data_IF_874011233872
#
_entry.id   IF_874011233872
#
_cell.length_a   1.000
_cell.length_b   1.000
_cell.length_c   1.000
_cell.angle_alpha   90.00
_cell.angle_beta   90.00
_cell.angle_gamma   90.00
#
_symmetry.space_group_name_H-M   'P 1'
#
loop_
_entity.id
_entity.type
_entity.pdbx_description
1 polymer ?
#
# COMPACT_ATOMS: atom_id res chain seq x y z
N UNK A 1 -4.38 1.35 -28.77
CA UNK A 1 -3.59 2.44 -28.04
C UNK A 1 -2.39 2.21 -27.23
N UNK A 2 -0.87 1.63 -27.33
CA UNK A 2 -0.02 1.74 -26.79
C UNK A 2 -0.22 2.64 -25.49
N UNK A 3 -0.47 2.34 -24.51
CA UNK A 3 -0.74 3.33 -23.32
C UNK A 3 0.81 2.37 -22.43
N UNK A 4 1.71 3.45 -22.43
CA UNK A 4 3.20 2.94 -22.44
C UNK A 4 4.39 3.22 -21.54
N UNK A 5 4.03 3.73 -20.42
CA UNK A 5 4.50 4.40 -19.70
C UNK A 5 3.91 4.38 -17.91
N UNK A 6 5.17 3.97 -17.02
CA UNK A 6 4.98 3.99 -15.79
C UNK A 6 6.56 4.53 -15.70
N UNK A 7 6.60 5.75 -15.66
CA UNK A 7 8.35 6.25 -15.48
C UNK A 7 8.69 6.59 -13.99
N UNK A 8 9.27 5.77 -13.43
CA UNK A 8 10.17 6.26 -12.07
C UNK A 8 11.41 6.77 -12.11
N UNK A 9 11.49 8.39 -11.10
CA UNK A 9 12.54 8.60 -10.60
C UNK A 9 12.64 8.64 -9.50
N UNK A 10 13.56 8.92 -9.49
CA UNK A 10 14.16 8.70 -7.64
C UNK A 10 14.83 9.84 -7.05
N UNK A 11 15.06 10.38 -6.10
CA UNK A 11 15.48 11.54 -5.50
C UNK A 11 15.80 11.35 -3.74
N UNK A 12 16.60 12.01 -3.09
CA UNK A 12 16.81 12.29 -1.63
C UNK A 12 15.82 13.15 -1.36
N UNK A 13 15.07 12.66 -0.11
CA UNK A 13 14.32 13.15 0.10
C UNK A 13 15.21 14.61 1.09
N UNK A 14 14.48 15.75 0.58
CA UNK A 14 14.94 17.04 0.90
C UNK A 14 14.64 17.28 2.45
N UNK A 15 15.53 16.94 3.67
CA UNK A 15 15.95 17.21 4.43
C UNK A 15 14.47 18.11 5.65
N UNK A 16 13.32 17.33 5.62
CA UNK A 16 12.49 17.21 6.41
C UNK A 16 12.33 15.56 7.27
N UNK A 17 12.12 16.52 8.54
CA UNK A 17 12.01 15.46 9.52
C UNK A 17 10.54 16.07 9.84
N UNK A 18 9.49 14.66 9.09
CA UNK A 18 7.99 14.80 9.27
C UNK A 18 7.27 14.86 10.78
N UNK A 19 6.01 15.21 11.14
CA UNK A 19 5.89 14.84 12.52
C UNK A 19 5.45 14.03 13.12
N UNK A 20 5.69 12.48 12.74
CA UNK A 20 5.40 11.30 13.70
C UNK A 20 6.36 10.64 14.20
N UNK A 21 7.83 10.91 14.39
CA UNK A 21 8.74 9.91 14.70
C UNK A 21 10.28 9.99 14.94
N UNK A 22 10.76 9.77 16.03
CA UNK A 22 12.09 9.48 16.62
C UNK A 22 12.50 8.61 16.17
N UNK A 23 14.14 8.79 16.52
CA UNK A 23 15.44 7.57 15.23
C UNK A 23 15.13 6.26 14.83
N UNK A 24 15.12 6.40 14.22
CA UNK A 24 15.87 4.31 14.06
C UNK A 24 17.43 4.90 13.87
N UNK A 25 18.44 4.03 15.20
CA UNK A 25 19.85 4.03 15.16
C UNK A 25 20.87 3.55 13.95
N UNK A 26 19.53 2.61 13.10
CA UNK A 26 20.33 1.27 12.21
C UNK A 26 20.17 1.51 11.00
N UNK A 27 19.31 2.42 10.41
CA UNK A 27 18.93 2.31 8.79
C UNK A 27 19.02 4.04 8.55
N UNK A 28 19.82 4.92 8.51
CA UNK A 28 20.25 5.93 8.17
C UNK A 28 21.33 5.80 7.25
N UNK A 29 21.25 4.39 6.73
CA UNK A 29 22.38 4.27 5.32
C UNK A 29 21.34 5.04 4.25
N UNK A 30 21.85 5.86 3.85
CA UNK A 30 20.89 6.62 2.81
C UNK A 30 20.46 6.17 1.68
N UNK A 31 20.05 4.81 1.43
CA UNK A 31 20.23 3.64 0.37
C UNK A 31 18.98 2.90 0.52
N UNK A 32 18.88 2.32 1.64
CA UNK A 32 17.38 1.35 1.90
C UNK A 32 16.87 2.59 1.96
N UNK A 33 15.81 3.35 2.59
CA UNK A 33 14.76 3.88 2.94
C UNK A 33 14.67 4.92 2.55
N UNK A 34 15.74 5.79 2.33
CA UNK A 34 16.23 7.38 2.54
C UNK A 34 15.92 8.07 0.81
N UNK A 35 14.50 7.40 0.23
CA UNK A 35 14.44 8.03 -1.05
C UNK A 35 12.94 8.31 -1.00
N UNK A 36 12.68 8.96 -1.89
CA UNK A 36 11.21 9.26 -2.98
C UNK A 36 10.88 8.99 -3.76
N UNK A 37 10.37 8.51 -4.69
CA UNK A 37 9.68 7.65 -5.85
C UNK A 37 8.97 8.79 -6.38
N UNK A 38 9.01 9.33 -7.72
CA UNK A 38 8.36 10.24 -8.45
C UNK A 38 7.74 9.30 -9.30
N UNK A 39 6.49 9.50 -9.65
CA UNK A 39 5.88 8.59 -10.47
C UNK A 39 5.33 9.01 -11.85
N UNK A 40 5.12 9.33 -13.00
CA UNK A 40 4.62 9.75 -13.97
C UNK A 40 3.58 8.58 -15.03
N UNK A 41 2.78 8.23 -15.10
CA UNK A 41 1.66 7.41 -15.71
C UNK A 41 0.24 7.69 -16.21
N UNK A 42 0.01 7.35 -17.55
CA UNK A 42 -1.14 7.18 -18.02
C UNK A 42 -1.97 5.82 -17.28
N UNK A 43 -1.62 5.47 -16.45
CA UNK A 43 -2.32 4.26 -16.20
C UNK A 43 -2.99 4.55 -15.33
N UNK A 44 -4.73 3.95 -15.47
CA UNK A 44 -5.60 3.88 -14.35
C UNK A 44 -5.34 2.88 -13.50
N UNK A 45 -5.12 2.93 -12.15
CA UNK A 45 -4.14 2.47 -10.85
C UNK A 45 -5.94 2.63 -9.78
N UNK A 46 -6.35 1.21 -9.30
CA UNK A 46 -7.43 1.28 -7.87
C UNK A 46 -6.58 0.51 -6.86
N UNK A 47 -6.60 1.24 -5.83
CA UNK A 47 -5.72 0.39 -4.62
C UNK A 47 -7.23 0.15 -3.73
N UNK A 48 -7.16 -1.47 -3.63
CA UNK A 48 -8.12 -2.30 -2.93
C UNK A 48 -7.68 -2.71 -1.56
N UNK A 49 -8.65 -2.40 -0.55
CA UNK A 49 -8.27 -3.27 0.69
C UNK A 49 -8.35 -2.33 2.15
N UNK A 50 -7.77 -2.50 3.48
CA UNK A 50 -8.25 -2.17 4.80
C UNK A 50 -7.62 -0.63 4.75
N UNK A 51 -7.14 -0.46 5.89
CA UNK A 51 -6.92 1.22 6.35
C UNK A 51 -4.54 0.75 5.79
N UNK A 52 -4.83 0.05 5.79
CA UNK A 52 -3.05 -0.69 4.90
C UNK A 52 -2.51 0.12 3.70
N UNK A 53 -3.67 -0.48 3.26
CA UNK A 53 -4.01 -0.21 1.39
C UNK A 53 -4.41 1.64 1.24
N UNK A 54 -5.05 2.12 2.28
CA UNK A 54 -5.10 3.56 2.29
C UNK A 54 -4.40 3.94 2.60
N UNK A 55 -3.22 4.00 3.79
CA UNK A 55 -1.91 4.57 3.41
C UNK A 55 -0.94 3.89 2.32
N UNK A 56 -1.02 3.14 1.50
CA UNK A 56 -0.06 3.10 0.29
C UNK A 56 -0.44 4.02 -0.66
N UNK A 57 -1.79 3.89 -0.76
CA UNK A 57 -3.01 4.91 -1.75
C UNK A 57 -2.56 6.03 -1.70
N UNK A 58 -1.81 6.60 -0.30
CA UNK A 58 -1.87 7.69 -0.07
C UNK A 58 -0.24 8.26 -0.51
N UNK A 59 0.83 6.82 -0.39
CA UNK A 59 1.96 7.25 -0.73
C UNK A 59 2.42 7.24 -2.03
N UNK A 60 1.28 6.72 -3.19
CA UNK A 60 1.55 6.32 -4.57
C UNK A 60 0.90 7.72 -4.91
N UNK A 61 -0.09 8.51 -4.28
CA UNK A 61 -1.06 9.63 -5.01
C UNK A 61 0.10 10.49 -4.31
N UNK A 62 1.25 10.82 -2.95
CA UNK A 62 1.93 11.63 -3.14
C UNK A 62 3.04 11.20 -3.79
N UNK A 63 3.27 10.24 -4.71
CA UNK A 63 4.38 10.19 -5.80
C UNK A 63 4.20 10.42 -7.12
N UNK A 64 2.79 10.25 -7.51
CA UNK A 64 2.13 10.80 -8.57
C UNK A 64 1.66 11.95 -8.84
N UNK A 65 1.13 12.67 -8.15
CA UNK A 65 1.28 14.48 -7.86
C UNK A 65 1.98 15.32 -8.60
N UNK A 66 1.89 16.24 -9.06
CA UNK A 66 2.48 17.28 -9.08
C UNK A 66 2.56 18.71 -7.98
N UNK A 67 3.81 18.87 -7.60
CA UNK A 67 3.61 19.84 -6.73
C UNK A 67 2.34 20.94 -6.84
N UNK A 68 1.25 21.28 -5.63
CA UNK A 68 0.02 22.14 -5.74
C UNK A 68 -0.68 21.18 -6.62
N UNK A 69 -1.06 19.80 -6.87
CA UNK A 69 -1.92 19.30 -7.18
C UNK A 69 -2.47 17.98 -5.80
N UNK A 70 -1.92 18.66 -4.89
CA UNK A 70 -2.75 17.61 -3.17
C UNK A 70 -4.24 17.80 -3.39
N UNK A 71 -4.75 19.01 -4.03
CA UNK A 71 -6.38 19.53 -3.79
C UNK A 71 -6.91 18.81 -4.75
N UNK A 72 -6.00 17.81 -5.89
CA UNK A 72 -6.44 17.24 -7.26
C UNK A 72 -7.25 15.86 -6.31
N UNK A 73 -7.03 15.75 -4.79
CA UNK A 73 -7.19 14.30 -4.18
C UNK A 73 -8.70 14.48 -4.27
N UNK A 74 -9.92 13.31 -4.53
CA UNK A 74 -11.07 14.06 -4.00
C UNK A 74 -11.75 12.86 -3.25
N UNK A 75 -11.48 13.33 -2.00
CA UNK A 75 -12.49 12.14 -0.69
C UNK A 75 -13.60 11.90 -1.27
N UNK A 76 -14.00 10.66 -1.97
CA UNK A 76 -15.51 10.69 -2.83
C UNK A 76 -16.41 10.24 -1.27
N UNK A 77 -15.72 9.55 0.08
CA UNK A 77 -16.67 9.59 0.75
C UNK A 77 -15.84 8.98 2.01
N UNK A 78 -16.29 9.29 3.15
CA UNK A 78 -15.55 8.97 4.60
C UNK A 78 -16.47 8.59 5.58
N UNK A 79 -15.56 8.34 6.67
CA UNK A 79 -16.50 7.53 7.48
C UNK A 79 -15.48 7.93 8.99
N UNK A 80 -16.20 8.32 10.26
CA UNK A 80 -15.94 8.71 11.54
C UNK A 80 -16.05 7.62 12.50
N UNK A 81 -15.51 6.71 12.99
CA UNK A 81 -15.49 5.63 14.28
C UNK A 81 -17.21 6.01 15.12
N UNK A 82 -16.42 7.32 15.66
CA UNK A 82 -16.98 7.52 17.32
C UNK A 82 -18.03 9.02 16.89
N UNK A 83 -19.06 9.01 15.89
CA UNK A 83 -19.66 9.95 15.57
C UNK A 83 -19.51 11.45 15.37
N UNK A 84 -19.12 11.57 16.62
CA UNK A 84 -18.56 13.10 17.71
C UNK A 84 -17.20 13.33 17.86
N UNK A 85 -16.25 12.37 17.42
CA UNK A 85 -14.65 12.99 17.75
C UNK A 85 -14.50 13.38 16.40
N UNK A 86 -13.86 14.94 16.23
CA UNK A 86 -13.68 15.02 15.07
C UNK A 86 -12.18 14.67 14.31
N UNK A 87 -11.24 14.28 15.11
CA UNK A 87 -10.01 13.61 15.05
C UNK A 87 -9.57 12.54 14.37
N UNK A 88 -10.94 11.44 14.23
CA UNK A 88 -10.49 10.41 13.13
C UNK A 88 -11.28 10.12 12.02
N UNK A 89 -10.78 10.21 11.15
CA UNK A 89 -11.68 10.39 9.82
C UNK A 89 -10.90 9.16 8.86
N UNK A 90 -11.79 7.83 9.01
CA UNK A 90 -11.14 7.43 7.56
C UNK A 90 -12.00 7.27 6.63
N UNK A 91 -11.27 7.21 5.66
CA UNK A 91 -11.25 7.45 3.69
C UNK A 91 -11.75 6.09 3.58
N UNK A 92 -12.83 6.43 2.71
CA UNK A 92 -13.42 4.64 2.15
C UNK A 92 -13.47 4.94 0.33
N UNK A 93 -13.08 6.03 0.08
CA UNK A 93 -13.04 6.08 -1.36
C UNK A 93 -12.04 7.30 -1.91
N UNK A 94 -10.99 7.42 -2.08
CA UNK A 94 -10.52 8.80 -2.76
C UNK A 94 -10.44 8.40 -4.85
N UNK A 95 -10.05 9.28 -5.19
CA UNK A 95 -9.65 9.34 -6.45
C UNK A 95 -8.51 10.77 -6.70
N UNK A 96 -7.61 10.44 -7.73
CA UNK A 96 -6.74 11.70 -8.11
C UNK A 96 -6.59 10.75 -9.31
N UNK A 97 -6.94 12.24 -9.98
CA UNK A 97 -6.78 12.49 -11.70
C UNK A 97 -7.06 14.17 -12.13
N UNK A 98 -6.52 14.16 -13.03
CA UNK A 98 -5.24 13.74 -13.41
C UNK A 98 -4.34 13.40 -12.82
N UNK A 99 -3.54 12.64 -12.40
CA UNK A 99 -1.99 12.36 -11.86
C UNK A 99 -1.09 13.08 -13.31
N UNK A 100 0.51 12.97 -12.76
CA UNK A 100 1.28 13.01 -13.56
C UNK A 100 1.50 11.97 -14.80
N UNK A 101 1.29 12.46 -15.86
CA UNK A 101 1.20 11.69 -17.27
C UNK A 101 -0.50 11.38 -17.53
N UNK A 102 -1.23 12.15 -16.82
CA UNK A 102 -2.08 12.38 -17.21
C UNK A 102 -3.45 10.06 -17.01
N UNK A 103 -2.81 9.99 -15.97
CA UNK A 103 -3.85 8.20 -15.59
C UNK A 103 -4.46 9.11 -14.24
N UNK A 104 -4.86 7.90 -13.30
CA UNK A 104 -5.65 7.93 -12.33
C UNK A 104 -5.60 6.96 -11.31
N UNK A 105 -5.29 7.62 -10.16
CA UNK A 105 -4.96 6.71 -8.78
C UNK A 105 -6.02 6.97 -7.52
N UNK A 106 -6.99 5.64 -7.30
CA UNK A 106 -8.00 5.83 -6.56
C UNK A 106 -7.63 4.80 -5.29
N UNK A 107 -8.46 4.46 -4.46
CA UNK A 107 -8.59 4.19 -3.44
C UNK A 107 -9.97 3.29 -3.27
N UNK A 108 -10.15 2.23 -2.95
CA UNK A 108 -11.74 1.36 -2.88
C UNK A 108 -11.13 0.69 -1.35
N UNK A 109 -11.39 1.34 0.06
CA UNK A 109 -11.77 0.40 1.17
C UNK A 109 -12.76 -0.38 1.03
N UNK A 110 -11.87 -1.83 1.12
CA UNK A 110 -12.54 -3.08 1.54
C UNK A 110 -11.82 -3.84 2.41
N UNK A 111 -12.72 -4.50 3.54
CA UNK A 111 -12.20 -5.06 4.89
C UNK A 111 -13.03 -6.53 4.97
N UNK A 112 -12.68 -6.93 3.38
CA UNK A 112 -13.50 -8.53 3.15
C UNK A 112 -13.36 -8.68 1.87
N UNK A 113 -12.76 -10.16 1.53
CA UNK A 113 -12.45 -10.36 -0.24
C UNK A 113 -13.95 -9.93 -0.87
N UNK A 114 -13.87 -9.68 -1.99
CA UNK A 114 -14.43 -8.96 -2.69
C UNK A 114 -15.30 -10.70 -3.50
N UNK A 115 -16.32 -11.34 -2.28
CA UNK A 115 -16.68 -12.42 -3.31
C UNK A 115 -18.22 -11.90 -3.35
N UNK A 116 -18.97 -12.68 -4.32
CA UNK A 116 -20.51 -12.56 -4.02
C UNK A 116 -21.30 -13.09 -3.20
N UNK A 117 -20.60 -13.57 -2.37
CA UNK A 117 -21.87 -13.45 -0.88
C UNK A 117 -21.42 -12.53 -0.11
N UNK A 118 -20.28 -11.78 0.02
CA UNK A 118 -20.23 -10.54 0.51
C UNK A 118 -20.48 -9.37 -0.11
N UNK A 119 -21.57 -9.42 -1.23
CA UNK A 119 -22.02 -8.11 -1.96
C UNK A 119 -23.73 -8.13 -1.42
N UNK A 120 -23.81 -6.60 -0.82
CA UNK A 120 -24.83 -5.83 0.06
C UNK A 120 -25.15 -4.95 -0.44
N UNK A 121 -26.76 -4.69 -1.11
CA UNK A 121 -27.34 -3.32 -1.14
C UNK A 121 -28.24 -2.64 -0.30
N UNK A 122 -28.44 -1.32 0.07
CA UNK A 122 -27.22 -0.67 -0.19
C UNK A 122 -25.92 -0.56 1.13
N UNK A 123 -24.76 -0.68 0.67
CA UNK A 123 -23.27 -0.73 1.23
C UNK A 123 -22.75 0.74 1.75
N UNK A 124 -23.34 1.17 2.71
CA UNK A 124 -22.46 2.51 3.06
C UNK A 124 -21.18 2.23 3.71
N UNK A 125 -20.11 3.34 3.85
CA UNK A 125 -18.87 2.83 4.34
C UNK A 125 -19.01 3.40 5.79
N UNK A 126 -18.95 2.66 6.83
CA UNK A 126 -19.13 2.57 8.48
C UNK A 126 -17.94 1.66 9.19
N UNK A 127 -17.40 2.19 10.24
CA UNK A 127 -16.69 1.46 10.98
C UNK A 127 -16.55 0.00 10.86
N UNK A 128 -17.72 -0.96 10.57
CA UNK A 128 -17.91 -2.13 11.14
C UNK A 128 -18.29 -3.17 9.22
N UNK A 129 -17.87 -2.19 8.16
CA UNK A 129 -18.28 -2.40 7.06
C UNK A 129 -17.75 -3.88 6.69
N UNK A 130 -18.73 -4.85 6.26
CA UNK A 130 -17.87 -6.55 5.73
C UNK A 130 -18.01 -7.04 4.44
N UNK A 131 -18.89 -5.26 3.57
CA UNK A 131 -19.87 -5.83 2.45
C UNK A 131 -19.07 -5.01 1.49
N UNK A 132 -19.54 -4.94 -0.04
CA UNK A 132 -19.35 -3.84 -0.32
C UNK A 132 -20.06 -4.66 -1.87
N UNK A 133 -20.58 -3.66 -2.64
CA UNK A 133 -21.01 -3.30 -3.85
C UNK A 133 -21.11 -2.77 -5.32
N UNK A 134 -21.61 -2.99 -6.29
CA UNK A 134 -21.25 -2.75 -7.29
C UNK A 134 -21.28 -0.93 -7.58
N UNK A 135 -23.09 -0.46 -7.12
CA UNK A 135 -22.61 1.23 -7.24
C UNK A 135 -21.15 1.92 -6.41
N UNK A 136 -20.47 1.18 -5.76
CA UNK A 136 -19.57 1.81 -5.05
C UNK A 136 -18.23 1.52 -6.07
N UNK A 137 -18.23 0.49 -7.05
CA UNK A 137 -17.31 0.42 -8.32
C UNK A 137 -17.98 1.62 -9.76
N UNK A 138 -19.40 1.79 -9.62
CA UNK A 138 -19.86 2.61 -10.34
C UNK A 138 -19.10 4.23 -9.85
N UNK A 139 -19.16 4.55 -9.15
CA UNK A 139 -18.75 5.25 -8.74
C UNK A 139 -17.44 5.89 -8.76
N UNK A 140 -16.40 5.02 -9.15
CA UNK A 140 -15.40 5.20 -9.92
C UNK A 140 -15.28 5.53 -11.11
N UNK A 141 -16.03 4.18 -11.94
CA UNK A 141 -16.14 4.15 -13.41
C UNK A 141 -16.80 5.48 -14.10
N UNK A 142 -17.87 6.16 -13.01
CA UNK A 142 -18.29 7.27 -13.90
C UNK A 142 -17.75 8.72 -13.55
N UNK A 143 -16.58 8.55 -12.88
CA UNK A 143 -15.43 9.35 -12.55
C UNK A 143 -15.17 10.55 -13.66
N UNK A 144 -15.54 11.56 -13.78
CA UNK A 144 -15.04 12.51 -14.75
C UNK A 144 -14.01 13.42 -14.11
N UNK A 145 -13.09 13.76 -15.55
CA UNK A 145 -12.14 14.39 -14.75
C UNK A 145 -11.40 14.91 -16.18
N UNK A 146 -10.65 16.27 -16.02
CA UNK A 146 -10.55 17.28 -17.73
C UNK A 146 -8.81 17.09 -17.35
N UNK A 147 -8.25 16.10 -18.37
CA UNK A 147 -6.74 15.98 -18.47
C UNK A 147 -5.65 17.07 -18.68
N UNK A 148 -6.38 18.78 -19.30
CA UNK A 148 -5.82 19.55 -19.82
C UNK A 148 -5.42 20.40 -18.40
N UNK A 149 -6.19 20.48 -17.53
CA UNK A 149 -6.00 20.86 -16.03
C UNK A 149 -5.34 20.36 -15.29
N UNK A 150 -3.55 20.64 -15.75
CA UNK A 150 -2.38 20.67 -15.02
C UNK A 150 -2.68 22.22 -14.14
N UNK A 151 -3.28 22.64 -13.41
CA UNK A 151 -3.05 23.68 -12.39
C UNK A 151 -2.34 23.98 -12.37
N UNK A 152 -1.31 24.88 -12.96
CA UNK A 152 0.10 25.25 -12.11
C UNK A 152 -0.26 26.42 -11.12
N UNK A 153 0.85 26.07 -10.17
CA UNK A 153 0.22 27.29 -8.37
C UNK A 153 0.17 28.36 -9.32
N UNK A 154 -1.01 29.18 -8.61
CA UNK A 154 -0.83 30.30 -8.47
C UNK A 154 0.10 30.98 -8.06
N UNK A 155 0.94 32.17 -8.51
CA UNK A 155 2.28 32.74 -8.24
C UNK A 155 1.10 33.89 -6.75
N UNK A 156 0.64 33.63 -6.15
CA UNK A 156 0.23 33.99 -4.43
C UNK A 156 1.04 33.71 -3.29
N UNK A 157 1.66 34.49 -3.25
CA UNK A 157 2.92 34.52 -2.32
C UNK A 157 2.13 33.76 -0.94
N UNK A 158 2.73 32.86 -0.34
CA UNK A 158 2.54 32.08 0.87
C UNK A 158 2.90 33.28 1.69
N UNK A 159 1.29 34.37 2.59
CA UNK A 159 1.32 34.54 3.64
C UNK A 159 1.24 33.44 4.92
N UNK A 160 1.85 33.27 5.62
CA UNK A 160 1.80 32.30 6.64
C UNK A 160 0.98 33.20 7.62
N UNK A 161 -0.30 32.60 8.00
CA UNK A 161 -1.04 33.18 9.04
C UNK A 161 -1.85 31.68 9.29
N UNK A 162 -1.44 30.88 10.28
CA UNK A 162 -1.68 29.58 10.50
C UNK A 162 -3.31 29.50 12.00
N UNK A 163 -4.00 29.78 11.31
CA UNK A 163 -5.06 29.96 12.10
C UNK A 163 -6.48 28.52 11.96
N UNK A 164 -6.13 27.59 11.82
CA UNK A 164 -6.99 25.93 11.30
C UNK A 164 -7.60 25.51 12.05
N UNK A 165 -8.72 25.77 12.01
CA UNK A 165 -10.24 25.22 11.98
C UNK A 165 -10.78 24.67 11.14
N UNK A 166 -10.03 23.55 10.73
CA UNK A 166 -9.82 22.05 9.80
C UNK A 166 -10.98 21.53 9.30
N UNK A 167 -12.48 22.34 8.97
CA UNK A 167 -13.96 22.35 8.60
C UNK A 167 -14.55 22.65 7.31
N UNK A 168 -13.79 23.89 6.69
CA UNK A 168 -14.20 24.60 5.65
C UNK A 168 -13.32 25.14 4.64
N UNK A 169 -12.50 24.20 4.26
CA UNK A 169 -11.46 24.18 3.28
C UNK A 169 -12.06 23.61 2.00
N UNK A 170 -12.71 22.97 2.23
CA UNK A 170 -13.35 21.82 1.50
C UNK A 170 -14.50 22.30 -0.08
N UNK A 171 -14.70 23.71 0.31
CA UNK A 171 -15.93 24.01 -0.81
C UNK A 171 -16.21 25.34 -1.84
N UNK A 172 -15.65 25.94 -1.64
CA UNK A 172 -15.77 27.57 -2.25
C UNK A 172 -14.69 28.27 -3.16
N UNK A 173 -13.65 27.36 -3.76
CA UNK A 173 -13.39 28.29 -4.51
C UNK A 173 -12.80 27.05 -5.60
N UNK A 174 -13.21 26.49 -6.78
CA UNK A 174 -13.19 27.95 -7.97
C UNK A 174 -13.87 27.07 -8.98
N UNK A 175 -14.99 27.60 -8.95
CA UNK A 175 -16.33 27.23 -9.71
C UNK A 175 -16.45 28.01 -11.20
N UNK A 176 -15.22 29.11 -11.54
CA UNK A 176 -15.05 29.51 -12.70
C UNK A 176 -13.76 29.86 -13.45
N UNK A 177 -14.05 28.59 -14.66
CA UNK A 177 -13.36 28.84 -15.92
C UNK A 177 -13.60 27.31 -16.40
N UNK A 178 -14.63 27.00 -16.32
CA UNK A 178 -14.85 25.65 -16.86
C UNK A 178 -15.02 25.91 -18.46
N UNK A 179 -14.13 26.30 -19.70
CA UNK A 179 -14.07 26.36 -20.93
C UNK A 179 -14.19 24.29 -21.14
N UNK A 180 -15.23 24.41 -22.12
CA UNK A 180 -15.51 22.77 -22.92
C UNK A 180 -13.89 22.21 -23.15
N UNK A 181 -13.79 21.73 -22.43
CA UNK A 181 -12.36 20.62 -23.33
C UNK A 181 -13.22 19.00 -23.36
N UNK A 182 -12.28 18.30 -23.73
CA UNK A 182 -12.92 16.47 -23.66
C UNK A 182 -12.93 16.10 -21.81
N UNK A 183 -13.90 15.95 -21.39
CA UNK A 183 -14.46 15.18 -20.47
C UNK A 183 -13.67 13.70 -20.47
N UNK A 184 -12.89 13.32 -19.75
CA UNK A 184 -12.66 12.12 -19.33
C UNK A 184 -13.13 11.28 -18.37
N UNK A 185 -13.48 10.27 -18.91
CA UNK A 185 -14.50 9.27 -17.84
C UNK A 185 -13.19 7.98 -17.37
N UNK A 186 -13.22 7.90 -16.51
CA UNK A 186 -12.32 6.45 -15.71
C UNK A 186 -12.47 5.16 -16.89
N UNK A 187 -14.10 5.09 -16.74
CA UNK A 187 -14.58 4.24 -17.14
C UNK A 187 -13.96 2.41 -17.70
N UNK A 188 -13.31 2.30 -16.58
CA UNK A 188 -12.12 0.85 -16.35
C UNK A 188 -10.90 1.33 -15.52
N UNK A 189 -10.27 0.70 -15.22
CA UNK A 189 -9.05 0.72 -14.50
C UNK A 189 -7.89 -0.72 -15.46
N UNK A 190 -6.57 0.30 -15.70
CA UNK A 190 -5.92 -1.08 -16.05
C UNK A 190 -4.99 -1.67 -15.05
N UNK A 191 -5.25 -1.82 -13.83
CA UNK A 191 -4.28 -2.37 -12.84
C UNK A 191 -4.94 -2.20 -11.57
N UNK A 192 -5.09 -2.90 -10.76
CA UNK A 192 -5.91 -3.05 -9.54
C UNK A 192 -5.06 -3.62 -8.31
N UNK A 193 -4.23 -2.66 -7.20
CA UNK A 193 -3.30 -3.44 -5.92
C UNK A 193 -4.18 -3.81 -5.07
N UNK A 194 -4.45 -5.20 -4.86
CA UNK A 194 -5.51 -6.16 -4.08
C UNK A 194 -4.86 -6.41 -3.05
N UNK A 195 -4.70 -5.65 -1.55
CA UNK A 195 -4.14 -6.42 -0.06
C UNK A 195 -5.71 -7.44 0.11
N UNK A 196 -5.28 -8.58 0.45
CA UNK A 196 -6.07 -9.03 1.44
C UNK A 196 -6.10 -8.46 2.66
N UNK A 197 -7.32 -8.27 3.31
CA UNK A 197 -7.64 -7.65 4.53
C UNK A 197 -7.50 -8.03 5.68
N UNK A 198 -6.14 -8.64 6.17
CA UNK A 198 -5.26 -9.48 7.06
C UNK A 198 -5.65 -8.04 7.89
N UNK A 199 -6.57 -9.12 9.50
CA UNK A 199 -6.98 -8.34 10.35
C UNK A 199 -8.56 -8.17 10.58
N UNK A 200 -9.33 -8.57 9.57
CA UNK A 200 -11.06 -7.85 9.35
C UNK A 200 -10.44 -9.62 9.05
N UNK A 201 -10.23 -9.81 8.44
CA UNK A 201 -10.81 -11.59 8.18
C UNK A 201 -10.04 -12.82 9.11
N UNK A 202 -11.08 -13.82 9.00
CA UNK A 202 -10.31 -15.29 10.21
C UNK A 202 -9.18 -16.10 9.20
N UNK A 203 -8.15 -16.41 9.65
CA UNK A 203 -6.86 -16.89 8.66
C UNK A 203 -7.59 -17.98 7.89
N UNK A 204 -8.54 -18.95 8.71
CA UNK A 204 -8.69 -19.95 8.29
C UNK A 204 -10.39 -19.86 7.11
N UNK A 205 -10.65 -18.43 6.72
CA UNK A 205 -11.31 -18.24 5.96
C UNK A 205 -10.85 -17.76 4.66
N UNK A 206 -9.60 -17.57 4.51
CA UNK A 206 -8.73 -17.05 2.91
C UNK A 206 -8.11 -18.52 3.07
N UNK A 207 -9.24 -18.57 1.14
CA UNK A 207 -8.31 -20.03 0.87
C UNK A 207 -8.39 -19.64 -0.90
N UNK A 208 -7.88 -20.39 -1.59
CA UNK A 208 -7.17 -20.21 -3.25
C UNK A 208 -8.98 -20.23 -3.90
N UNK A 209 -9.50 -20.65 -3.74
CA UNK A 209 -11.39 -20.39 -4.18
C UNK A 209 -11.28 -19.04 -4.46
N UNK A 210 -11.22 -18.66 -3.04
CA UNK A 210 -12.10 -16.90 -3.04
C UNK A 210 -11.04 -16.08 -2.98
N UNK A 211 -9.57 -16.04 -2.99
CA UNK A 211 -8.93 -15.37 -3.16
C UNK A 211 -8.86 -15.34 -5.31
N UNK A 212 -9.08 -16.22 -6.03
CA UNK A 212 -9.60 -16.69 -7.68
C UNK A 212 -10.61 -15.95 -7.67
N UNK A 213 -11.81 -16.09 -7.25
CA UNK A 213 -13.02 -15.32 -6.77
C UNK A 213 -13.15 -14.17 -6.44
N UNK A 214 -11.92 -13.39 -5.74
CA UNK A 214 -11.64 -12.13 -5.52
C UNK A 214 -11.30 -11.30 -7.11
N UNK A 215 -10.17 -12.12 -7.82
CA UNK A 215 -8.76 -11.22 -8.75
C UNK A 215 -10.50 -11.58 -10.01
N UNK A 216 -11.28 -12.51 -10.29
CA UNK A 216 -11.98 -12.32 -11.09
C UNK A 216 -12.93 -11.27 -10.88
N UNK A 217 -13.62 -11.04 -9.95
CA UNK A 217 -14.90 -10.05 -9.35
C UNK A 217 -13.83 -9.09 -9.39
N UNK A 218 -13.21 -8.44 -9.26
CA UNK A 218 -12.25 -7.14 -9.42
C UNK A 218 -12.06 -6.70 -10.68
N UNK A 219 -11.66 -7.54 -11.54
CA UNK A 219 -11.83 -7.29 -13.22
C UNK A 219 -13.13 -7.35 -13.38
N UNK A 220 -14.23 -7.97 -13.47
CA UNK A 220 -15.06 -7.82 -13.73
C UNK A 220 -15.87 -6.69 -13.42
N UNK A 221 -15.79 -6.23 -12.47
CA UNK A 221 -16.39 -4.99 -11.84
C UNK A 221 -15.41 -3.48 -12.20
N UNK A 222 -14.63 -3.68 -12.10
CA UNK A 222 -13.61 -2.55 -12.35
C UNK A 222 -12.53 -2.19 -13.69
N UNK A 223 -12.76 -3.20 -14.15
CA UNK A 223 -12.21 -3.29 -16.01
C UNK A 223 -10.21 -3.27 -15.60
N UNK A 224 -10.11 -4.18 -14.63
CA UNK A 224 -8.53 -4.50 -14.11
C UNK A 224 -8.42 -5.63 -14.84
N UNK A 225 -7.76 -5.45 -15.57
CA UNK A 225 -6.41 -6.81 -16.73
C UNK A 225 -5.26 -6.87 -15.86
N UNK A 226 -4.18 -6.18 -14.99
CA UNK A 226 -3.72 -6.31 -13.97
C UNK A 226 -3.84 -6.37 -12.85
N UNK A 227 -3.42 -7.26 -11.38
CA UNK A 227 -3.90 -7.22 -10.62
C UNK A 227 -2.32 -7.64 -9.63
N UNK A 228 -2.07 -6.80 -9.05
CA UNK A 228 -0.78 -6.88 -7.78
C UNK A 228 -1.56 -7.11 -6.39
N UNK A 229 -0.98 -8.52 -6.20
CA UNK A 229 -0.93 -8.75 -5.02
C UNK A 229 -0.13 -8.55 -3.63
N UNK A 230 0.29 -7.79 -2.41
CA UNK A 230 1.17 -7.65 -1.98
C UNK A 230 0.48 -8.97 -0.51
N UNK A 231 2.03 -9.24 -0.39
CA UNK A 231 1.95 -10.49 0.54
C UNK A 231 1.70 -10.13 2.17
N UNK A 232 1.04 -10.75 2.94
CA UNK A 232 0.98 -10.15 4.20
C UNK A 232 1.96 -10.32 5.12
N UNK A 233 2.40 -9.25 5.93
CA UNK A 233 3.86 -9.07 6.89
C UNK A 233 2.97 -9.48 8.58
N UNK A 234 3.55 -9.64 9.26
CA UNK A 234 3.51 -9.65 10.24
C UNK A 234 2.85 -8.60 10.83
N UNK A 235 2.13 -8.93 11.60
CA UNK A 235 1.01 -8.05 12.39
C UNK A 235 0.56 -8.16 13.74
N UNK A 236 0.06 -7.21 14.75
CA UNK A 236 -0.45 -7.37 15.97
C UNK A 236 -1.61 -8.36 15.71
N UNK A 237 -1.90 -8.30 14.83
CA UNK A 237 -3.08 -9.69 14.84
C UNK A 237 -2.37 -10.68 14.74
N UNK A 238 -1.60 -11.54 14.64
CA UNK A 238 -1.21 -12.87 14.69
C UNK A 238 -0.73 -12.67 15.81
N UNK A 239 -1.31 -14.09 16.63
CA UNK A 239 -1.33 -13.77 18.29
C UNK A 239 -0.44 -15.12 18.71
N UNK A 240 0.08 -16.14 17.78
CA UNK A 240 0.47 -17.26 18.12
C UNK A 240 1.15 -17.76 16.92
N UNK A 241 2.42 -18.72 17.01
CA UNK A 241 2.70 -19.00 15.83
C UNK A 241 1.94 -20.12 15.23
N UNK A 242 0.91 -20.16 15.53
CA UNK A 242 -0.02 -20.91 14.90
C UNK A 242 -0.63 -20.29 13.80
N UNK A 243 -0.97 -18.84 14.20
CA UNK A 243 -1.35 -17.87 13.19
C UNK A 243 -0.54 -17.59 12.52
N UNK A 244 1.08 -17.39 12.71
CA UNK A 244 2.25 -16.76 11.99
C UNK A 244 2.27 -17.84 10.62
N UNK A 245 2.26 -19.40 11.33
CA UNK A 245 2.44 -20.73 10.11
C UNK A 245 1.25 -20.88 9.04
N UNK A 246 -0.08 -20.11 9.77
CA UNK A 246 -1.37 -19.96 8.72
C UNK A 246 -0.97 -18.17 7.80
N UNK A 247 -0.56 -17.17 8.22
CA UNK A 247 -0.10 -16.27 7.72
C UNK A 247 0.93 -16.73 6.46
N UNK A 248 2.00 -17.38 6.46
CA UNK A 248 3.09 -17.87 5.91
C UNK A 248 2.78 -18.87 4.96
N UNK A 249 1.49 -19.97 5.27
CA UNK A 249 0.55 -20.71 3.96
C UNK A 249 -0.18 -19.60 3.01
N UNK A 250 -0.70 -18.69 3.51
CA UNK A 250 -1.54 -17.95 2.49
C UNK A 250 -0.60 -17.02 2.05
N UNK A 251 0.44 -16.84 2.10
CA UNK A 251 1.70 -15.71 1.20
C UNK A 251 1.97 -17.01 0.30
N UNK A 252 2.22 -18.42 0.53
CA UNK A 252 2.73 -19.04 -0.79
C UNK A 252 1.35 -19.52 -1.45
N UNK A 253 0.26 -19.39 -0.82
CA UNK A 253 -0.93 -19.58 -1.44
C UNK A 253 -1.20 -18.62 -2.23
N UNK A 254 -1.01 -17.42 -2.15
CA UNK A 254 -1.35 -16.04 -2.62
C UNK A 254 0.03 -15.56 -3.92
N UNK A 255 1.19 -16.57 -3.82
CA UNK A 255 1.86 -16.93 -5.20
C UNK A 255 1.47 -18.34 -5.92
N UNK A 256 1.03 -19.18 -5.08
CA UNK A 256 0.25 -20.15 -6.21
C UNK A 256 -0.39 -19.60 -7.37
N UNK A 257 -1.35 -18.54 -6.60
CA UNK A 257 -2.63 -18.50 -7.49
C UNK A 257 -2.42 -17.32 -8.60
N UNK A 258 -0.88 -16.43 -7.87
CA UNK A 258 -0.57 -15.21 -9.20
C UNK A 258 0.06 -16.32 -10.48
N UNK A 259 0.50 -17.44 -10.07
CA UNK A 259 1.42 -18.36 -10.97
C UNK A 259 0.17 -18.90 -11.97
N UNK A 260 -0.79 -19.69 -11.31
CA UNK A 260 -1.84 -20.61 -11.93
C UNK A 260 -2.44 -20.08 -12.42
N UNK A 261 -3.23 -18.52 -12.31
CA UNK A 261 -4.35 -17.83 -12.57
C UNK A 261 -4.38 -18.32 -14.26
N UNK A 262 -5.37 -19.12 -14.93
CA UNK A 262 -6.70 -19.08 -16.08
C UNK A 262 -5.98 -17.81 -16.72
N UNK A 263 -5.62 -17.98 -18.10
CA UNK A 263 -6.02 -16.40 -18.90
C UNK A 263 -6.39 -16.69 -20.12
N UNK A 264 -7.80 -15.92 -20.18
CA UNK A 264 -8.96 -15.99 -21.44
C UNK A 264 -8.53 -14.69 -21.62
N UNK A 265 -8.73 -14.58 -23.36
CA UNK A 265 -9.06 -13.46 -23.98
C UNK A 265 -10.68 -12.18 -23.17
N UNK A 266 -10.04 -11.38 -23.00
CA UNK A 266 -11.42 -10.06 -22.04
C UNK A 266 -10.74 -10.27 -20.67
N UNK A 267 -10.22 -11.50 -20.09
CA UNK A 267 -10.01 -12.03 -18.43
C UNK A 267 -8.70 -10.83 -17.99
N UNK A 268 -8.76 -11.46 -16.43
CA UNK A 268 -7.07 -11.16 -15.82
C UNK A 268 -5.93 -11.72 -17.06
N UNK A 269 -5.49 -10.72 -17.08
CA UNK A 269 -4.20 -11.18 -18.00
C UNK A 269 -2.51 -11.25 -17.53
N UNK A 270 -2.75 -10.39 -16.04
CA UNK A 270 -1.47 -10.84 -15.21
C UNK A 270 -1.64 -10.65 -13.62
N UNK A 271 -1.19 -11.61 -12.77
CA UNK A 271 -1.88 -11.59 -11.42
C UNK A 271 0.16 -11.28 -10.77
N UNK A 272 0.62 -10.25 -10.48
CA UNK A 272 1.86 -10.22 -9.55
C UNK A 272 1.72 -10.49 -8.56
N UNK A 273 2.68 -10.57 -7.91
CA UNK A 273 3.18 -10.35 -6.52
C UNK A 273 3.82 -9.66 -5.81
N UNK A 274 3.73 -8.68 -4.76
CA UNK A 274 4.46 -7.83 -4.45
C UNK A 274 4.64 -7.90 -2.62
N UNK A 275 6.11 -8.89 -2.87
CA UNK A 275 6.82 -9.17 -1.65
C UNK A 275 6.95 -8.63 -0.18
N UNK A 276 5.80 -7.37 0.25
CA UNK A 276 5.78 -6.48 1.04
C UNK A 276 5.94 -7.65 2.43
N UNK A 277 5.32 -8.65 2.84
CA UNK A 277 5.42 -10.03 3.78
C UNK A 277 7.04 -9.72 3.84
N UNK A 278 8.33 -9.66 2.87
CA UNK A 278 8.78 -10.51 3.02
C UNK A 278 9.61 -9.14 3.15
N UNK A 279 9.54 -7.64 3.03
CA UNK A 279 10.62 -6.74 3.20
C UNK A 279 10.49 -6.63 4.27
N UNK A 280 8.97 -6.31 5.10
CA UNK A 280 8.73 -6.00 6.70
C UNK A 280 9.35 -7.03 7.34
N UNK A 281 9.34 -8.41 6.99
CA UNK A 281 9.57 -9.67 8.18
C UNK A 281 11.33 -9.76 8.34
N UNK A 282 12.18 -9.01 6.81
CA UNK A 282 13.46 -9.15 6.93
C UNK A 282 13.98 -7.56 7.89
N UNK A 283 13.29 -6.50 8.01
CA UNK A 283 12.93 -5.28 8.88
C UNK A 283 13.03 -5.73 9.92
N UNK A 284 12.11 -6.56 10.44
CA UNK A 284 11.49 -6.99 12.21
C UNK A 284 13.08 -7.70 12.60
N UNK A 285 13.27 -8.68 11.53
CA UNK A 285 14.47 -9.57 12.16
C UNK A 285 15.75 -8.17 12.61
N UNK A 286 15.96 -7.38 11.12
CA UNK A 286 17.34 -6.59 11.84
C UNK A 286 17.00 -5.80 13.17
N UNK A 287 15.60 -5.36 13.32
CA UNK A 287 15.43 -4.52 14.23
C UNK A 287 15.30 -5.58 15.73
N UNK A 288 15.59 -6.72 15.65
CA UNK A 288 15.38 -7.81 16.47
C UNK A 288 16.74 -8.41 16.58
N UNK A 289 17.58 -8.03 16.39
CA UNK A 289 18.84 -8.23 16.35
C UNK A 289 19.63 -7.14 16.97
N UNK A 290 19.26 -5.66 16.46
CA UNK A 290 19.47 -4.55 17.49
C UNK A 290 18.84 -4.73 18.81
N UNK A 291 17.63 -5.26 19.20
CA UNK A 291 17.22 -5.40 20.57
C UNK A 291 17.92 -6.63 21.06
N UNK A 292 18.89 -6.92 20.49
CA UNK A 292 19.31 -8.38 21.46
C UNK A 292 18.53 -9.59 21.52
N UNK A 293 17.76 -9.53 20.60
CA UNK A 293 15.99 -10.56 20.95
C UNK A 293 16.52 -11.92 20.63
N UNK A 294 17.62 -11.97 19.59
CA UNK A 294 18.30 -13.37 18.90
C UNK A 294 18.88 -14.18 19.74
N UNK A 295 18.50 -15.42 19.80
CA UNK A 295 19.68 -16.59 20.27
C UNK A 295 20.74 -16.78 19.39
N UNK A 296 22.08 -17.71 19.60
CA UNK A 296 23.53 -17.58 18.49
C UNK A 296 22.56 -18.05 17.46
N UNK A 297 21.96 -19.04 17.21
CA UNK A 297 21.64 -19.42 16.21
C UNK A 297 20.67 -19.07 15.31
N UNK A 298 20.30 -17.51 15.59
CA UNK A 298 19.40 -17.10 15.11
C UNK A 298 19.36 -15.76 14.40
N UNK A 299 21.02 -15.70 14.58
CA UNK A 299 21.94 -14.26 14.08
C UNK A 299 22.29 -14.48 12.77
N UNK A 300 21.86 -16.15 11.61
CA UNK A 300 22.42 -16.45 10.37
C UNK A 300 21.94 -16.33 10.00
N UNK A 301 20.17 -15.75 9.37
CA UNK A 301 19.19 -16.45 8.92
C UNK A 301 19.77 -15.77 7.35
N UNK A 302 18.94 -17.02 6.09
CA UNK A 302 19.03 -16.80 4.95
C UNK A 302 17.72 -16.67 4.86
N UNK A 303 17.89 -15.41 4.20
CA UNK A 303 16.47 -14.82 3.41
C UNK A 303 15.90 -15.64 2.48
N UNK A 304 16.71 -15.84 1.74
CA UNK A 304 16.28 -16.58 0.41
C UNK A 304 15.76 -18.00 0.62
N UNK A 305 16.09 -18.73 1.90
CA UNK A 305 15.50 -19.53 2.05
C UNK A 305 14.03 -19.66 2.35
N UNK A 306 13.14 -20.35 1.67
CA UNK A 306 11.92 -20.28 1.99
C UNK A 306 11.29 -20.64 3.19
N UNK A 307 10.46 -20.42 3.90
CA UNK A 307 9.86 -20.74 5.02
C UNK A 307 10.85 -20.07 6.30
N UNK A 308 12.02 -18.79 6.17
CA UNK A 308 13.01 -18.56 6.86
C UNK A 308 11.88 -17.89 8.38
N UNK A 309 10.54 -17.40 7.85
CA UNK A 309 10.46 -16.65 8.78
C UNK A 309 9.10 -17.39 9.71
N UNK A 310 8.90 -18.29 9.29
CA UNK A 310 8.50 -19.24 10.34
C UNK A 310 9.54 -20.02 11.76
N UNK A 311 10.84 -19.96 11.47
CA UNK A 311 11.78 -20.47 12.27
C UNK A 311 11.82 -19.72 13.41
N UNK A 312 11.75 -18.33 12.96
CA UNK A 312 11.90 -16.91 13.73
C UNK A 312 10.47 -16.49 14.92
N UNK A 313 9.80 -17.63 14.82
CA UNK A 313 8.24 -17.15 14.78
C UNK A 313 8.13 -16.67 16.14
N UNK A 314 9.24 -17.18 17.25
CA UNK A 314 9.21 -16.91 19.18
C UNK A 314 9.91 -15.56 19.03
N UNK A 315 10.60 -15.03 18.09
CA UNK A 315 11.27 -13.60 18.17
C UNK A 315 10.44 -12.40 17.59
N UNK A 316 9.42 -13.00 16.36
CA UNK A 316 8.45 -11.85 16.01
C UNK A 316 7.30 -11.83 16.62
N UNK A 317 6.66 -12.91 18.09
CA UNK A 317 5.89 -13.24 18.80
C UNK A 317 6.33 -12.25 20.61
N UNK A 318 8.03 -12.03 20.41
CA UNK A 318 8.30 -11.44 21.91
C UNK A 318 7.63 -9.42 21.93
N UNK A 319 6.56 -9.71 23.01
CA UNK A 319 5.37 -8.64 23.13
C UNK A 319 5.89 -7.84 24.24
N UNK A 320 5.61 -6.64 24.98
CA UNK A 320 5.37 -5.86 26.01
C UNK A 320 4.29 -6.98 26.80
N UNK A 321 4.42 -7.06 28.20
CA UNK A 321 3.61 -7.99 28.79
C UNK A 321 2.40 -7.39 28.98
N UNK A 322 2.29 -6.16 29.05
CA UNK A 322 1.25 -4.44 30.04
C UNK A 322 0.93 -3.97 28.56
N UNK A 323 -0.24 -3.92 28.09
CA UNK A 323 -1.17 -2.68 27.50
C UNK A 323 -2.27 -3.05 27.90
N UNK A 324 -2.66 -2.02 27.89
CA UNK A 324 -4.42 -1.10 28.04
C UNK A 324 -4.83 -1.44 26.19
N UNK A 325 -4.24 -2.20 25.32
CA UNK A 325 -4.34 -2.18 24.06
C UNK A 325 -4.83 -3.78 24.39
N UNK A 326 -5.84 -3.97 23.37
CA UNK A 326 -6.46 -5.39 23.05
C UNK A 326 -5.29 -6.49 22.40
N UNK A 327 -4.65 -5.98 21.78
CA UNK A 327 -3.23 -6.62 20.70
C UNK A 327 -2.37 -6.05 20.67
N UNK A 328 -1.17 -6.41 21.67
CA UNK A 328 0.32 -5.57 21.79
C UNK A 328 0.49 -6.10 20.53
N UNK A 329 2.02 -5.44 20.25
CA UNK A 329 2.37 -5.39 19.12
C UNK A 329 3.73 -6.03 19.53
N UNK A 330 4.51 -6.33 18.56
CA UNK A 330 5.68 -7.07 18.80
C UNK A 330 6.81 -6.42 19.32
N UNK A 331 7.85 -6.16 19.97
CA UNK A 331 9.20 -5.62 20.34
C UNK A 331 10.20 -5.14 19.37
N UNK A 332 10.17 -5.73 18.06
CA UNK A 332 10.86 -5.53 16.96
C UNK A 332 9.99 -4.32 16.15
N UNK A 333 8.82 -4.51 16.38
CA UNK A 333 8.44 -3.68 15.50
C UNK A 333 7.47 -2.07 15.94
N UNK A 334 7.59 -2.27 17.26
CA UNK A 334 7.81 -0.82 17.85
C UNK A 334 8.68 -0.04 18.22
N UNK A 335 9.72 -0.91 18.97
CA UNK A 335 11.09 -0.60 19.42
C UNK A 335 12.27 -0.53 19.55
N UNK A 336 12.93 1.48 19.46
CA UNK A 336 13.96 0.90 19.45
C UNK A 336 15.08 0.68 20.33
N UNK A 337 14.87 0.33 21.38
CA UNK A 337 15.23 -0.25 22.51
C UNK A 337 14.79 -0.96 23.56
N UNK A 338 14.72 -1.22 24.01
CA UNK A 338 14.63 -2.81 25.14
C UNK A 338 14.42 -1.68 26.19
N UNK A 339 13.56 -1.81 27.55
CA UNK A 339 13.11 -0.72 28.11
C UNK A 339 13.69 -1.69 29.52
N UNK A 340 14.43 -0.93 30.42
CA UNK A 340 14.61 -1.37 31.33
C UNK A 340 14.27 -2.32 32.72
N UNK A 341 12.99 -2.13 32.44
CA UNK A 341 11.56 -2.60 33.30
C UNK A 341 10.91 -3.40 32.35
N UNK A 342 10.73 -4.54 31.74
CA UNK A 342 9.73 -4.62 30.51
C UNK A 342 8.37 -4.59 30.94
N UNK A 343 7.82 -4.40 31.79
CA UNK A 343 6.25 -3.34 31.70
C UNK A 343 6.19 -2.25 31.61
N UNK A 344 7.00 -1.67 31.03
CA UNK A 344 7.27 0.05 31.02
C UNK A 344 7.40 -0.23 29.37
N UNK A 345 6.40 1.11 28.27
CA UNK A 345 6.39 1.47 27.39
C UNK A 345 8.23 1.64 27.12
N UNK A 346 8.50 1.50 25.73
CA UNK A 346 9.89 1.45 25.11
C UNK A 346 9.59 2.41 23.88
N UNK A 347 10.66 3.14 23.91
CA UNK A 347 11.14 4.26 23.03
C UNK A 347 10.66 3.57 21.65
N UNK A 348 9.68 4.46 20.85
CA UNK A 348 9.16 4.00 19.73
C UNK A 348 10.19 3.81 18.55
N UNK A 349 10.13 2.75 17.39
CA UNK A 349 10.79 3.13 16.03
C UNK A 349 10.06 3.50 15.00
N UNK A 350 10.55 3.72 13.61
CA UNK A 350 10.25 4.37 12.69
C UNK A 350 9.63 3.51 11.92
N UNK A 351 9.32 1.83 11.92
CA UNK A 351 8.97 0.64 11.39
C UNK A 351 6.99 0.62 11.47
N UNK A 352 7.03 0.85 12.52
CA UNK A 352 5.53 0.79 13.01
C UNK A 352 5.19 1.43 14.05
N UNK A 353 3.85 2.46 14.59
CA UNK A 353 3.76 2.87 15.78
C UNK A 353 2.64 2.06 16.77
N UNK A 354 2.08 1.18 16.05
CA UNK A 354 0.60 -0.13 16.88
C UNK A 354 0.86 -1.30 16.53
N UNK A 355 1.77 -2.07 15.61
CA UNK A 355 2.17 -3.21 15.03
C UNK A 355 1.32 -3.47 13.81
N UNK A 356 0.08 -2.57 13.15
CA UNK A 356 -0.31 -2.87 11.88
C UNK A 356 -0.70 -1.11 11.15
N UNK A 357 -0.40 -0.05 11.37
CA UNK A 357 0.20 -0.01 10.46
C UNK A 357 1.38 0.61 10.34
N UNK A 358 2.25 0.75 8.85
CA UNK A 358 2.97 1.37 8.75
C UNK A 358 3.59 2.68 8.77
N UNK A 359 4.91 3.15 8.81
CA UNK A 359 4.97 4.22 8.90
C UNK A 359 5.77 4.92 7.32
N UNK A 360 4.61 5.04 6.26
CA UNK A 360 4.44 5.39 5.34
C UNK A 360 5.48 6.30 4.78
N UNK A 361 5.94 7.19 5.58
CA UNK A 361 7.23 8.34 5.58
C UNK A 361 8.24 7.92 5.18
N UNK A 362 8.13 6.34 5.55
CA UNK A 362 10.01 5.47 5.62
C UNK A 362 9.57 4.41 4.30
N UNK A 363 8.63 3.91 4.17
CA UNK A 363 8.13 2.52 3.29
C UNK A 363 7.89 3.02 2.06
N UNK A 364 6.94 4.72 1.84
CA UNK A 364 6.17 5.14 0.69
C UNK A 364 6.85 5.08 -0.07
N UNK A 365 7.99 5.43 -0.31
CA UNK A 365 9.15 5.64 -1.49
C UNK A 365 8.92 3.74 -1.95
N UNK A 366 10.07 3.04 -1.25
CA UNK A 366 10.04 1.72 -1.54
C UNK A 366 8.60 1.14 -2.71
N UNK A 367 7.65 1.07 -1.52
CA UNK A 367 6.04 0.80 -2.10
C UNK A 367 5.49 1.04 -3.03
N UNK A 368 6.22 2.17 -3.13
CA UNK A 368 5.61 2.72 -4.52
C UNK A 368 6.26 2.06 -5.89
N UNK A 369 7.66 2.63 -5.59
CA UNK A 369 8.47 2.28 -6.34
C UNK A 369 8.32 0.71 -7.34
N UNK A 370 7.95 -0.20 -6.23
CA UNK A 370 7.73 -1.51 -6.35
C UNK A 370 6.34 -1.61 -7.49
N UNK A 371 5.65 -1.15 -6.98
CA UNK A 371 4.50 -1.34 -7.77
C UNK A 371 4.49 -0.63 -9.09
N UNK A 372 5.03 0.39 -9.10
CA UNK A 372 5.59 1.15 -10.37
C UNK A 372 6.15 -0.27 -11.34
N UNK A 373 7.60 -0.43 -10.96
CA UNK A 373 8.36 -1.90 -11.20
C UNK A 373 7.84 -2.75 -11.95
N UNK A 374 6.82 -3.28 -10.97
CA UNK A 374 5.64 -4.50 -11.48
C UNK A 374 5.17 -4.10 -12.70
N UNK A 375 4.40 -3.80 -12.72
CA UNK A 375 2.99 -2.71 -13.73
C UNK A 375 4.11 -2.49 -14.95
N UNK A 376 5.61 -1.80 -14.62
CA UNK A 376 6.69 -1.45 -16.01
C UNK A 376 6.64 -3.41 -16.36
N UNK A 377 6.89 -4.04 -15.49
CA UNK A 377 6.97 -5.69 -16.12
C UNK A 377 5.84 -5.68 -17.49
N UNK A 378 4.81 -5.18 -17.09
CA UNK A 378 3.35 -5.19 -17.80
C UNK A 378 3.45 -4.46 -19.34
N UNK A 379 3.41 -3.11 -18.85
CA UNK A 379 3.38 -1.80 -19.62
C UNK A 379 4.39 -1.26 -20.54
N UNK A 380 5.62 -1.47 -19.70
CA UNK A 380 6.49 -0.65 -20.30
C UNK A 380 7.39 -1.67 -21.14
N UNK A 381 6.65 -2.17 -21.84
CA UNK A 381 7.49 -3.30 -23.18
C UNK A 381 6.72 -3.52 -24.18
N UNK A 382 7.56 -3.70 -25.20
CA UNK A 382 7.16 -3.31 -26.56
C UNK A 382 5.94 -4.48 -27.13
N UNK A 383 5.62 -5.64 -26.66
CA UNK A 383 4.79 -6.91 -26.53
C UNK A 383 4.24 -7.15 -25.19
N UNK A 384 3.75 -8.17 -25.26
CA UNK A 384 2.83 -8.64 -24.04
C UNK A 384 4.10 -9.86 -24.07
N UNK A 385 4.75 -9.75 -22.28
CA UNK A 385 5.43 -10.07 -21.75
C UNK A 385 4.68 -12.22 -21.75
N UNK A 386 5.74 -12.68 -22.20
CA UNK A 386 5.70 -14.24 -21.31
C UNK A 386 5.58 -14.45 -20.05
N UNK A 387 4.80 -15.31 -19.76
CA UNK A 387 5.07 -15.89 -18.25
C UNK A 387 6.42 -16.08 -17.47
N UNK A 388 7.29 -16.74 -18.20
CA UNK A 388 8.66 -16.68 -17.79
C UNK A 388 9.35 -14.96 -17.47
N UNK A 389 9.31 -14.23 -18.50
CA UNK A 389 9.55 -12.93 -18.59
C UNK A 389 8.84 -12.37 -17.37
N UNK A 390 7.59 -12.31 -17.18
CA UNK A 390 6.81 -11.79 -16.28
C UNK A 390 7.04 -11.94 -14.71
N UNK A 391 7.69 -13.64 -14.56
CA UNK A 391 8.29 -13.59 -13.24
C UNK A 391 9.71 -13.62 -13.34
N UNK A 392 10.73 -13.52 -13.70
CA UNK A 392 11.67 -12.88 -14.10
C UNK A 392 11.75 -11.32 -13.55
N UNK A 393 10.99 -10.50 -14.42
CA UNK A 393 11.06 -9.22 -13.93
C UNK A 393 10.16 -8.77 -12.87
N UNK A 394 9.59 -9.89 -12.12
CA UNK A 394 8.54 -9.79 -11.01
C UNK A 394 9.37 -9.87 -9.76
N UNK A 395 10.33 -11.11 -10.14
CA UNK A 395 11.44 -11.48 -9.15
C UNK A 395 12.59 -9.94 -9.19
N UNK A 396 12.88 -9.30 -9.96
CA UNK A 396 14.19 -8.44 -9.67
C UNK A 396 13.37 -7.22 -9.06
N UNK A 397 12.13 -6.87 -9.35
CA UNK A 397 11.52 -5.83 -8.67
C UNK A 397 10.96 -6.52 -6.98
N UNK A 398 10.98 -7.18 -6.69
CA UNK A 398 10.82 -7.23 -5.44
C UNK A 398 12.24 -7.70 -4.79
N UNK A 399 13.39 -8.15 -5.25
CA UNK A 399 14.97 -8.29 -5.01
C UNK A 399 15.02 -6.62 -4.66
N UNK A 400 14.84 -5.72 -5.47
CA UNK A 400 15.42 -4.44 -5.67
C UNK A 400 14.49 -3.59 -4.27
N UNK A 401 13.32 -3.56 -4.32
CA UNK A 401 12.16 -3.39 -3.57
C UNK A 401 11.65 -3.65 -2.47
N UNK A 402 11.13 -4.40 -2.63
CA UNK A 402 10.32 -5.62 -1.70
C UNK A 402 11.73 -7.01 -0.83
N UNK A 403 13.09 -6.10 -0.33
CA UNK A 403 13.56 -7.13 0.29
C UNK A 403 14.93 -5.88 0.83
N UNK A 404 15.63 -5.99 2.05
CA UNK A 404 16.78 -5.44 2.71
C UNK A 404 18.18 -5.48 1.61
N UNK A 405 18.06 -5.21 0.24
CA UNK A 405 18.74 -5.16 -0.55
C UNK A 405 18.62 -3.17 -0.59
N UNK A 406 20.16 -2.69 -1.07
CA UNK A 406 20.02 -1.68 -1.23
C UNK A 406 19.41 -1.27 -2.48
N UNK A 407 19.10 -0.16 -2.49
CA UNK A 407 18.77 0.41 -3.79
C UNK A 407 19.61 0.87 -4.48
N UNK A 408 20.07 -0.03 -5.49
CA UNK A 408 20.79 0.49 -6.93
C UNK A 408 21.01 2.29 -7.11
N UNK A 409 23.22 2.19 -6.96
CA UNK A 409 22.70 3.39 -7.27
C UNK A 409 22.63 4.64 -8.89
N UNK A 410 22.15 3.39 -9.68
CA UNK A 410 22.11 4.04 -11.15
C UNK A 410 20.44 4.64 -10.97
N UNK A 411 19.71 4.25 -9.80
CA UNK A 411 18.34 4.35 -10.21
C UNK A 411 18.38 6.05 -9.63
N UNK A 412 19.16 6.69 -9.12
CA UNK A 412 19.64 8.32 -8.63
C UNK A 412 20.07 8.88 -9.66
N UNK A 413 20.92 8.29 -10.48
CA UNK A 413 20.66 8.59 -11.36
C UNK A 413 20.16 9.58 -12.47
N UNK A 414 19.27 10.65 -12.81
CA UNK A 414 18.69 11.40 -13.45
C UNK A 414 19.80 11.54 -15.13
#
# INVERSE_FOLDING_TARGET
MNRSAIATSFKAPAGQAYYCCSRIALIYTIKYFNFIASIQTDLKIIFVGDSISAQFAQAFDSAALDEAQEDSVRAKNIFRPDGNRPSIIHICRSICSPIRGSGVSAFWRITNLILKENTKWPSRCTGFFRHWNEGQALDFLNHEYNSTQFVLPSNKGVSHQVNRTTTDYFQKSKLASFKAGNVNVVNGFDAAVFRVPHGWLQLDYIDSARLIETIETTHRILGATTIVIPTLPMSNNVKSENDWKKVTQINRMIRQVARNITKSEGDVQYVLVQEFGNLTNQLLMENAKNLDLLSLHQRDIDYSREGWEVDVANVFLQRPPITTKKWPPSYSQVCSSLPSNRTEACPGVKISSDGMHWCVETFGGRFTASIACLLGCVYNVARPPTDEEIRKCEQRCNDQFMSLNVVRDEMFKN
#
